data_IF_680679313413
#
_entry.id   IF_680679313413
#
_cell.length_a   1.000
_cell.length_b   1.000
_cell.length_c   1.000
_cell.angle_alpha   90.00
_cell.angle_beta   90.00
_cell.angle_gamma   90.00
#
_symmetry.space_group_name_H-M   'P 1'
#
loop_
_entity.id
_entity.type
_entity.pdbx_description
1 polymer ?
#
# COMPACT_ATOMS: atom_id res chain seq x y z
N UNK A 1 47.68 52.19 25.03
CA UNK A 1 46.30 53.20 24.65
C UNK A 1 45.78 51.28 23.99
N UNK A 2 45.37 50.15 25.37
CA UNK A 2 45.28 48.85 25.01
C UNK A 2 43.35 49.13 25.52
N UNK A 3 42.92 48.90 24.03
CA UNK A 3 41.57 48.90 24.01
C UNK A 3 40.78 47.53 23.94
N UNK A 4 40.42 47.28 25.28
CA UNK A 4 39.93 46.15 25.62
C UNK A 4 38.86 45.45 24.17
N UNK A 5 38.82 45.21 23.47
CA UNK A 5 37.76 44.63 22.28
C UNK A 5 36.82 43.17 22.59
N UNK A 6 36.92 43.40 23.90
CA UNK A 6 36.45 41.82 24.65
C UNK A 6 35.11 41.85 24.95
N UNK A 7 34.43 42.85 25.17
CA UNK A 7 33.06 42.59 25.74
C UNK A 7 31.62 42.46 24.80
N UNK A 8 31.21 41.72 24.04
CA UNK A 8 29.87 41.57 23.49
C UNK A 8 30.60 41.00 22.04
N UNK A 9 30.30 39.34 22.10
CA UNK A 9 29.62 39.17 21.09
C UNK A 9 27.87 39.64 21.46
N UNK A 10 27.39 40.42 21.32
CA UNK A 10 26.13 40.63 21.38
C UNK A 10 25.54 39.23 21.66
N UNK A 11 24.61 39.67 22.49
CA UNK A 11 23.51 38.43 23.05
C UNK A 11 22.86 38.11 21.63
N UNK A 12 22.86 39.34 20.64
CA UNK A 12 21.37 38.96 19.41
C UNK A 12 22.47 38.41 18.32
N UNK A 13 24.02 38.40 18.88
CA UNK A 13 24.70 37.72 17.54
C UNK A 13 24.65 35.69 17.90
N UNK A 14 24.39 35.47 19.22
CA UNK A 14 24.59 34.27 19.66
C UNK A 14 22.98 33.84 19.82
N UNK A 15 21.87 34.41 19.72
CA UNK A 15 20.55 33.89 19.67
C UNK A 15 19.98 33.81 18.12
N UNK A 16 20.70 34.75 17.28
CA UNK A 16 20.75 34.84 15.92
C UNK A 16 21.54 33.14 15.35
N UNK A 17 22.51 33.21 15.57
CA UNK A 17 23.17 31.63 15.60
C UNK A 17 22.26 30.51 16.10
N UNK A 18 21.91 30.26 17.26
CA UNK A 18 21.12 29.24 17.98
C UNK A 18 19.55 29.12 16.81
N UNK A 19 18.98 30.11 16.57
CA UNK A 19 17.61 30.38 15.38
C UNK A 19 18.33 29.68 14.09
N UNK A 20 19.47 30.25 13.44
CA UNK A 20 20.45 29.49 12.10
C UNK A 20 20.39 28.22 12.34
N UNK A 21 21.18 27.51 13.12
CA UNK A 21 21.56 26.35 13.80
C UNK A 21 20.08 25.56 13.80
N UNK A 22 18.62 26.25 14.72
CA UNK A 22 17.64 25.64 14.74
C UNK A 22 16.70 24.84 13.38
N UNK A 23 17.29 26.07 12.54
CA UNK A 23 16.53 25.90 11.10
C UNK A 23 17.10 24.84 10.34
N UNK A 24 18.13 24.72 10.67
CA UNK A 24 19.44 24.06 9.99
C UNK A 24 19.17 22.39 10.70
N UNK A 25 18.75 22.03 11.61
CA UNK A 25 18.46 20.69 12.17
C UNK A 25 17.47 20.30 11.88
N UNK A 26 15.98 21.42 11.93
CA UNK A 26 14.81 21.28 11.44
C UNK A 26 14.73 20.85 9.84
N UNK A 27 16.05 21.65 9.06
CA UNK A 27 15.48 21.32 7.79
C UNK A 27 16.10 19.92 7.17
N UNK A 28 17.11 19.46 8.14
CA UNK A 28 17.98 17.88 7.78
C UNK A 28 17.10 16.98 8.26
N UNK A 29 16.40 17.15 9.64
CA UNK A 29 15.39 15.97 9.86
C UNK A 29 14.05 15.86 8.64
N UNK A 30 13.80 17.42 8.46
CA UNK A 30 12.61 17.04 7.28
C UNK A 30 13.11 16.47 5.78
N UNK A 31 14.25 16.92 5.63
CA UNK A 31 15.25 16.41 4.38
C UNK A 31 15.14 14.46 4.60
N UNK A 32 16.04 14.55 5.77
CA UNK A 32 15.54 13.03 6.34
C UNK A 32 14.55 12.10 6.04
N UNK A 33 13.52 12.60 6.52
CA UNK A 33 11.94 12.25 6.30
C UNK A 33 11.68 11.85 5.02
N UNK A 34 11.99 13.06 4.15
CA UNK A 34 11.60 12.95 3.08
C UNK A 34 12.51 12.19 2.13
N UNK A 35 13.37 11.53 2.43
CA UNK A 35 13.86 10.88 1.74
C UNK A 35 13.78 9.41 2.05
N UNK A 36 13.67 9.07 3.57
CA UNK A 36 12.52 8.13 3.95
C UNK A 36 11.81 7.47 3.24
N UNK A 37 10.98 8.77 3.20
CA UNK A 37 9.30 8.12 2.07
C UNK A 37 9.69 7.90 0.89
N UNK A 38 10.82 8.45 0.00
CA UNK A 38 10.63 8.50 -1.21
C UNK A 38 11.25 7.21 -1.63
N UNK A 39 12.33 6.84 -1.02
CA UNK A 39 13.18 5.21 -0.67
C UNK A 39 11.81 4.69 -0.79
N UNK A 40 11.25 4.45 0.36
CA UNK A 40 10.18 3.73 0.58
C UNK A 40 8.83 3.40 -0.39
N UNK A 41 8.97 4.59 -1.38
CA UNK A 41 7.67 4.60 -2.42
C UNK A 41 7.89 4.08 -3.39
N UNK A 42 9.21 4.34 -3.74
CA UNK A 42 10.00 3.38 -4.62
C UNK A 42 9.78 1.77 -4.80
N UNK A 43 10.05 1.65 -3.64
CA UNK A 43 10.07 -0.17 -3.70
C UNK A 43 8.69 -0.22 -3.56
N UNK A 44 7.38 0.21 -3.25
CA UNK A 44 6.10 0.30 -2.82
C UNK A 44 5.44 0.59 -4.41
N UNK A 45 5.64 1.27 -4.76
CA UNK A 45 5.32 1.81 -6.36
C UNK A 45 5.40 0.54 -7.29
N UNK A 46 6.63 0.03 -6.93
CA UNK A 46 7.02 -1.50 -8.33
C UNK A 46 6.11 -2.83 -7.62
N UNK A 47 6.36 -3.11 -6.50
CA UNK A 47 5.10 -4.04 -5.75
C UNK A 47 3.48 -3.55 -6.05
N UNK A 48 3.16 -2.77 -6.28
CA UNK A 48 2.06 -2.25 -6.39
C UNK A 48 1.60 -2.44 -8.29
N UNK A 49 3.01 -1.96 -8.71
CA UNK A 49 2.48 -2.19 -10.15
C UNK A 49 2.03 -3.23 -10.24
N UNK A 50 3.00 -4.51 -9.99
CA UNK A 50 3.22 -5.54 -10.57
C UNK A 50 2.27 -6.90 -9.91
N UNK A 51 1.78 -6.22 -8.81
CA UNK A 51 0.28 -6.50 -7.80
C UNK A 51 -0.92 -6.56 -8.71
N UNK A 52 -1.05 -4.89 -9.16
CA UNK A 52 -1.92 -5.05 -9.59
C UNK A 52 -2.13 -5.28 -11.27
N UNK A 53 -1.48 -5.34 -11.95
CA UNK A 53 -0.80 -6.21 -13.01
C UNK A 53 -1.63 -7.52 -13.02
N UNK A 54 -0.71 -8.88 -11.98
CA UNK A 54 -1.27 -9.73 -12.01
C UNK A 54 -2.47 -9.98 -11.37
N UNK A 55 -3.32 -9.05 -10.50
CA UNK A 55 -4.81 -9.18 -10.28
C UNK A 55 -5.79 -8.95 -11.34
N UNK A 56 -5.28 -7.58 -12.44
CA UNK A 56 -6.16 -8.06 -13.99
C UNK A 56 -5.88 -8.93 -14.30
N UNK A 57 -4.28 -9.67 -14.62
CA UNK A 57 -4.57 -11.20 -15.49
C UNK A 57 -5.23 -11.78 -14.53
N UNK A 58 -5.59 -12.16 -13.42
CA UNK A 58 -5.93 -13.43 -12.76
C UNK A 58 -7.64 -13.28 -13.43
N UNK A 59 -8.04 -11.58 -13.09
CA UNK A 59 -9.56 -11.41 -13.62
C UNK A 59 -9.66 -11.72 -14.98
N UNK A 60 -8.66 -11.18 -15.56
CA UNK A 60 -8.83 -11.45 -17.31
C UNK A 60 -9.02 -13.54 -17.52
N UNK A 61 -8.44 -13.95 -16.66
CA UNK A 61 -7.77 -15.40 -16.87
C UNK A 61 -9.47 -16.10 -16.62
N UNK A 62 -10.06 -15.31 -15.05
CA UNK A 62 -11.64 -16.20 -14.71
C UNK A 62 -12.09 -15.65 -15.14
N UNK A 63 -12.39 -14.38 -15.87
CA UNK A 63 -13.30 -14.21 -17.59
C UNK A 63 -13.35 -15.38 -18.52
N UNK A 64 -11.94 -15.47 -19.11
CA UNK A 64 -11.85 -16.31 -20.03
C UNK A 64 -12.15 -17.95 -19.79
N UNK A 65 -11.92 -18.26 -18.44
CA UNK A 65 -12.22 -19.54 -17.98
C UNK A 65 -13.75 -19.51 -17.74
N UNK A 66 -14.46 -18.69 -17.59
CA UNK A 66 -16.39 -18.89 -17.53
C UNK A 66 -16.50 -19.11 -18.97
N UNK A 67 -15.98 -17.86 -19.77
CA UNK A 67 -16.18 -18.25 -21.45
C UNK A 67 -16.27 -19.23 -21.81
N UNK A 68 -14.52 -20.03 -21.73
CA UNK A 68 -14.80 -21.22 -21.83
C UNK A 68 -15.33 -22.47 -21.32
N UNK A 69 -15.70 -22.32 -20.14
CA UNK A 69 -16.34 -23.40 -19.66
C UNK A 69 -18.30 -23.26 -20.06
N UNK A 70 -18.78 -22.24 -20.36
CA UNK A 70 -20.07 -21.67 -21.15
C UNK A 70 -20.10 -22.33 -22.44
N UNK A 71 -18.67 -22.42 -23.19
CA UNK A 71 -18.83 -22.54 -24.37
C UNK A 71 -18.66 -23.84 -24.56
N UNK A 72 -17.88 -24.60 -23.94
CA UNK A 72 -17.90 -26.45 -23.95
C UNK A 72 -19.43 -26.66 -23.12
N UNK A 73 -20.13 -26.09 -22.47
CA UNK A 73 -20.93 -26.66 -21.77
C UNK A 73 -22.33 -26.57 -22.36
N UNK A 74 -22.46 -25.32 -22.83
CA UNK A 74 -23.37 -25.02 -24.15
C UNK A 74 -23.52 -26.15 -25.16
N UNK A 75 -22.74 -26.79 -25.55
CA UNK A 75 -22.66 -27.56 -26.69
C UNK A 75 -23.34 -29.08 -25.89
N UNK A 76 -23.37 -29.73 -24.92
CA UNK A 76 -23.75 -30.62 -24.25
C UNK A 76 -24.86 -30.43 -23.64
N UNK A 77 -25.62 -29.67 -22.98
CA UNK A 77 -26.83 -29.16 -22.15
C UNK A 77 -27.76 -28.10 -22.57
N UNK A 78 -27.33 -26.98 -23.95
CA UNK A 78 -28.03 -26.17 -24.45
C UNK A 78 -27.17 -24.81 -23.70
N UNK A 79 -27.77 -23.91 -24.40
CA UNK A 79 -26.91 -22.09 -23.69
C UNK A 79 -27.35 -22.18 -22.15
N UNK A 80 -29.04 -22.34 -22.63
CA UNK A 80 -29.90 -22.01 -21.06
C UNK A 80 -29.41 -22.80 -19.61
N UNK A 81 -29.22 -23.79 -19.76
CA UNK A 81 -28.83 -24.73 -18.61
C UNK A 81 -26.92 -24.16 -18.55
N UNK A 82 -26.59 -24.41 -19.25
CA UNK A 82 -25.06 -24.07 -19.05
C UNK A 82 -24.77 -22.61 -18.21
N UNK A 83 -25.40 -21.67 -18.95
CA UNK A 83 -25.15 -20.12 -18.09
C UNK A 83 -25.53 -20.67 -16.38
N UNK A 84 -26.83 -21.39 -16.34
CA UNK A 84 -27.17 -21.28 -15.01
C UNK A 84 -25.98 -22.18 -14.08
N UNK A 85 -25.63 -23.21 -14.81
CA UNK A 85 -24.80 -23.68 -14.13
C UNK A 85 -23.49 -23.31 -13.63
N UNK A 86 -22.85 -22.50 -15.09
CA UNK A 86 -21.74 -21.90 -14.57
C UNK A 86 -22.20 -20.90 -13.44
N UNK A 87 -22.91 -19.80 -13.42
CA UNK A 87 -22.99 -18.92 -12.86
C UNK A 87 -23.14 -19.50 -11.22
N UNK A 88 -24.05 -20.39 -11.18
CA UNK A 88 -24.07 -21.44 -9.84
C UNK A 88 -22.97 -21.63 -9.06
N UNK A 89 -22.17 -22.13 -9.92
CA UNK A 89 -20.83 -22.52 -9.48
C UNK A 89 -19.77 -21.69 -9.54
N UNK A 90 -19.89 -20.60 -10.10
CA UNK A 90 -18.69 -19.51 -9.64
C UNK A 90 -19.52 -18.71 -8.44
N UNK A 91 -20.38 -18.47 -8.31
CA UNK A 91 -21.22 -17.81 -7.02
C UNK A 91 -20.66 -18.43 -5.73
N UNK A 92 -20.84 -20.09 -6.03
CA UNK A 92 -20.72 -21.37 -4.63
C UNK A 92 -18.97 -20.58 -4.79
N UNK A 93 -18.34 -20.87 -5.33
CA UNK A 93 -16.69 -20.03 -5.36
C UNK A 93 -15.99 -18.83 -4.72
N UNK A 94 -17.15 -18.17 -5.23
CA UNK A 94 -16.86 -16.43 -4.87
C UNK A 94 -17.64 -16.42 -3.02
N UNK A 95 -18.65 -17.14 -3.10
CA UNK A 95 -18.94 -16.88 -1.52
C UNK A 95 -18.12 -17.86 -0.45
N UNK A 96 -17.28 -18.82 -1.15
CA UNK A 96 -16.53 -19.55 -0.07
C UNK A 96 -15.05 -18.84 0.01
N UNK A 97 -14.88 -17.96 -1.08
CA UNK A 97 -13.88 -17.19 -1.21
C UNK A 97 -13.94 -15.99 -0.57
N UNK A 98 -14.79 -15.44 -0.30
CA UNK A 98 -15.56 -14.07 0.78
C UNK A 98 -15.34 -14.70 1.97
N UNK A 99 -16.01 -15.92 2.58
CA UNK A 99 -15.63 -16.01 3.53
C UNK A 99 -14.80 -16.67 4.28
N UNK A 100 -13.68 -17.01 3.44
CA UNK A 100 -12.52 -17.23 4.13
C UNK A 100 -11.59 -15.97 4.05
N UNK A 101 -12.04 -15.04 3.13
CA UNK A 101 -10.79 -13.97 3.15
C UNK A 101 -11.88 -13.31 5.06
N UNK A 102 -13.00 -12.71 5.36
CA UNK A 102 -13.36 -12.82 6.26
C UNK A 102 -13.48 -13.35 7.36
N UNK A 103 -12.90 -14.77 7.31
CA UNK A 103 -12.28 -15.40 8.62
C UNK A 103 -10.84 -15.71 8.59
N UNK A 104 -10.36 -15.70 7.68
CA UNK A 104 -8.92 -14.53 7.50
C UNK A 104 -8.84 -13.46 8.92
N UNK A 105 -9.72 -12.38 8.02
CA UNK A 105 -9.16 -10.92 8.70
C UNK A 105 -9.89 -10.96 9.86
N UNK A 106 -10.89 -11.42 10.46
CA UNK A 106 -11.49 -11.56 11.76
C UNK A 106 -10.10 -12.76 12.71
N UNK A 107 -9.15 -12.78 12.27
CA UNK A 107 -8.40 -13.52 12.96
C UNK A 107 -6.80 -12.38 13.26
N UNK A 108 -6.54 -11.65 12.01
CA UNK A 108 -5.59 -10.66 12.01
C UNK A 108 -6.15 -9.79 13.07
N UNK A 109 -7.54 -9.24 13.79
CA UNK A 109 -8.09 -8.20 14.26
C UNK A 109 -7.75 -8.33 15.67
N UNK A 110 -7.77 -9.47 16.50
CA UNK A 110 -7.77 -9.76 17.39
C UNK A 110 -6.63 -9.04 18.09
N UNK A 111 -6.86 -8.21 19.09
CA UNK A 111 -5.35 -7.42 19.06
C UNK A 111 -4.40 -8.56 20.27
N UNK A 112 -3.08 -8.01 20.27
CA UNK A 112 -2.17 -9.05 20.86
C UNK A 112 -2.57 -8.45 22.01
N UNK A 113 -2.76 -9.40 23.34
CA UNK A 113 -2.57 -9.38 24.37
C UNK A 113 -1.32 -9.58 24.90
N UNK A 114 -0.28 -8.78 24.76
CA UNK A 114 0.40 -8.92 25.24
C UNK A 114 0.98 -9.14 26.95
N UNK A 115 1.26 -10.02 27.88
CA UNK A 115 1.82 -9.93 29.08
C UNK A 115 1.70 -8.93 29.74
#
# INVERSE_FOLDING_TARGET
MDVREDQDESIGALVTRLIADGRGYAAAEAGYWRALVVDRLADVKSLTILGCTALLLVNAAVIALIVGALLSLATLVGPGLATLLVVLVTLAIAGLLGWLALRHWRRVTRPRQEP
#
